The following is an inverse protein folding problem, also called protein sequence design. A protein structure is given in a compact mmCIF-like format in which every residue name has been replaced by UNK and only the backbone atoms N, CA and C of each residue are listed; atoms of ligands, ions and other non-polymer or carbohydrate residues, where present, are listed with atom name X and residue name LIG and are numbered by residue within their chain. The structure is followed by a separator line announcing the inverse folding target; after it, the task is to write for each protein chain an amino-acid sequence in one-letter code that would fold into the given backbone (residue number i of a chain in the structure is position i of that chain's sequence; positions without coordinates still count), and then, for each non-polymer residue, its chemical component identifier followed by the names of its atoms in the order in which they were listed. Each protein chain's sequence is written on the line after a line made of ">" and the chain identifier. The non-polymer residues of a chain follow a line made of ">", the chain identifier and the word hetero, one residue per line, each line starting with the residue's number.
data_IF_292245479970
#
_entry.id   IF_292245479970
#
_cell.length_a   1.000
_cell.length_b   1.000
_cell.length_c   1.000
_cell.angle_alpha   90.00
_cell.angle_beta   90.00
_cell.angle_gamma   90.00
#
_symmetry.space_group_name_H-M   'P 1'
#
loop_
_entity.id
_entity.type
_entity.pdbx_description
1 polymer ?
#
# COMPACT_ATOMS: atom_id res chain seq x y z
N UNK A 1 -5.95 -5.50 17.63
CA UNK A 1 -6.77 -5.67 17.28
C UNK A 1 -6.86 -6.41 15.69
N UNK A 2 -6.84 -6.47 16.47
CA UNK A 2 -7.53 -6.97 15.48
C UNK A 2 -7.57 -7.39 14.70
N UNK A 3 -7.67 -7.56 14.11
CA UNK A 3 -7.81 -7.91 13.49
C UNK A 3 -8.31 -8.23 12.87
N UNK A 4 -8.68 -8.05 12.55
CA UNK A 4 -9.17 -8.32 11.68
C UNK A 4 -9.41 -8.98 11.11
N UNK A 5 -9.51 -9.16 11.10
CA UNK A 5 -9.38 -9.82 9.69
C UNK A 5 -10.43 -9.94 9.07
N UNK A 6 -10.84 -9.22 8.00
CA UNK A 6 -11.60 -8.77 7.44
C UNK A 6 -12.32 -10.47 6.70
N UNK A 7 -13.42 -10.39 6.80
CA UNK A 7 -13.89 -11.73 5.92
C UNK A 7 -13.67 -11.61 4.51
N UNK A 8 -13.88 -9.89 3.94
CA UNK A 8 -13.90 -9.42 2.96
C UNK A 8 -12.84 -9.76 2.34
N UNK A 9 -12.75 -9.16 0.99
CA UNK A 9 -11.23 -9.06 0.22
C UNK A 9 -11.11 -8.00 0.68
N UNK A 10 -9.37 -7.28 0.92
CA UNK A 10 -8.93 -6.27 0.87
C UNK A 10 -8.25 -5.79 -0.61
N UNK A 11 -8.93 -4.39 -0.92
CA UNK A 11 -8.17 -3.95 -2.23
C UNK A 11 -7.59 -2.51 -1.86
N UNK A 12 -6.44 -1.98 -2.21
CA UNK A 12 -6.08 -1.06 -1.80
C UNK A 12 -7.21 0.17 -2.78
N UNK A 13 -6.79 1.23 -1.95
CA UNK A 13 -7.47 2.64 -2.50
C UNK A 13 -6.74 3.69 -2.26
N UNK A 14 -7.10 4.70 -3.08
CA UNK A 14 -6.48 6.09 -3.09
C UNK A 14 -7.25 7.35 -3.26
N UNK A 15 -7.07 7.81 -2.58
CA UNK A 15 -8.31 9.32 -2.55
C UNK A 15 -7.04 10.19 -2.57
N UNK A 16 -8.01 11.54 -2.96
CA UNK A 16 -7.16 13.40 -2.33
C UNK A 16 -8.16 13.52 -1.25
N UNK A 17 -7.97 14.11 -0.35
CA UNK A 17 -8.70 14.42 0.61
C UNK A 17 -8.12 15.74 1.05
N UNK A 18 -8.77 17.13 0.43
CA UNK A 18 -8.30 17.88 0.60
C UNK A 18 -6.62 17.97 0.07
N UNK A 19 -5.51 18.46 0.90
CA UNK A 19 -4.36 18.98 0.48
C UNK A 19 -3.20 17.53 0.70
N UNK A 20 -4.08 16.09 0.99
CA UNK A 20 -3.69 14.98 1.34
C UNK A 20 -3.92 13.96 0.28
N UNK A 21 -3.17 13.19 0.03
CA UNK A 21 -3.37 11.67 -0.46
C UNK A 21 -3.45 10.59 0.08
N UNK A 22 -4.48 10.10 0.07
CA UNK A 22 -4.77 9.05 1.33
C UNK A 22 -4.56 7.77 0.67
N UNK A 23 -3.69 6.69 0.92
CA UNK A 23 -3.49 5.65 0.32
C UNK A 23 -3.65 4.66 1.71
N UNK A 24 -4.85 3.60 1.22
CA UNK A 24 -4.91 2.13 2.04
C UNK A 24 -4.57 1.22 1.07
N UNK A 25 -4.17 0.68 1.78
CA UNK A 25 -3.27 -0.88 1.56
C UNK A 25 -3.34 -1.90 2.27
N UNK A 26 -3.77 -2.85 2.01
CA UNK A 26 -3.90 -4.07 2.84
C UNK A 26 -2.90 -5.08 3.61
N UNK A 27 -2.71 -5.43 4.36
CA UNK A 27 -1.49 -5.65 4.87
C UNK A 27 -1.23 -7.12 4.14
N UNK A 28 0.09 -7.91 4.20
CA UNK A 28 0.29 -9.10 3.50
C UNK A 28 1.05 -9.49 4.95
N UNK A 29 0.96 -11.01 4.73
CA UNK A 29 2.30 -11.78 5.40
C UNK A 29 3.16 -11.37 5.44
N UNK A 30 4.05 -10.73 6.48
CA UNK A 30 5.33 -10.22 6.13
C UNK A 30 6.04 -11.33 5.08
N UNK A 31 6.33 -10.55 4.20
CA UNK A 31 7.30 -11.69 3.05
C UNK A 31 8.90 -10.51 3.41
N UNK A 32 9.55 -11.86 2.79
CA UNK A 32 11.23 -11.29 3.13
C UNK A 32 11.40 -10.48 2.15
N UNK A 33 12.06 -9.47 2.15
CA UNK A 33 13.10 -8.88 0.62
C UNK A 33 13.60 -9.68 -0.03
N UNK A 34 14.28 -9.20 -0.97
CA UNK A 34 15.57 -10.16 -1.89
C UNK A 34 16.94 -10.23 -0.75
N UNK A 35 16.79 -8.81 0.01
CA UNK A 35 17.86 -9.29 0.58
C UNK A 35 18.12 -9.33 2.11
N UNK A 36 16.79 -10.38 2.32
CA UNK A 36 16.89 -11.24 3.57
C UNK A 36 16.67 -9.69 4.76
N UNK A 37 16.70 -8.46 4.53
CA UNK A 37 16.80 -7.57 5.81
C UNK A 37 15.53 -6.70 6.35
N UNK A 38 14.90 -6.95 5.28
CA UNK A 38 13.49 -7.01 5.76
C UNK A 38 12.60 -7.45 5.55
N UNK A 39 11.41 -7.39 5.98
CA UNK A 39 9.85 -8.04 5.56
C UNK A 39 8.63 -7.12 4.78
N UNK A 40 8.39 -7.42 3.99
CA UNK A 40 7.52 -6.71 3.28
C UNK A 40 6.18 -6.77 3.69
N UNK A 41 5.39 -5.54 4.05
CA UNK A 41 4.09 -5.69 4.47
C UNK A 41 2.97 -4.74 4.51
N UNK A 42 3.30 -4.45 3.09
CA UNK A 42 2.21 -3.91 2.16
C UNK A 42 3.41 -3.33 1.11
N UNK A 43 2.51 -3.66 -0.01
CA UNK A 43 2.97 -2.94 -1.06
C UNK A 43 2.33 -3.00 -2.04
N UNK A 44 2.76 -1.71 -3.09
CA UNK A 44 1.72 -1.82 -4.46
C UNK A 44 2.43 -2.37 -5.70
N UNK A 45 3.93 -3.04 -5.70
CA UNK A 45 4.29 -4.28 -6.47
C UNK A 45 4.75 -3.77 -7.52
N UNK A 46 5.59 -2.28 -7.36
CA UNK A 46 5.56 -1.92 -8.33
C UNK A 46 4.96 -0.05 -8.38
N UNK A 47 5.00 0.63 -9.61
CA UNK A 47 4.28 1.86 -9.89
C UNK A 47 2.90 1.66 -10.07
N UNK A 48 1.77 1.71 -9.57
CA UNK A 48 0.29 1.74 -10.35
C UNK A 48 -0.79 2.71 -10.18
N UNK A 49 -0.96 2.94 -11.30
CA UNK A 49 -2.12 4.17 -11.36
C UNK A 49 -3.67 4.40 -11.28
N UNK A 50 -3.64 5.25 -10.56
CA UNK A 50 -4.79 5.35 -9.36
C UNK A 50 -6.08 5.42 -10.03
N UNK A 51 -7.57 5.99 -9.43
CA UNK A 51 -8.37 6.42 -9.63
C UNK A 51 -8.32 8.26 -8.81
N UNK A 52 -7.42 8.46 -8.23
CA UNK A 52 -7.28 9.50 -7.79
C UNK A 52 -7.03 10.43 -8.89
N UNK A 53 -7.42 11.36 -9.12
CA UNK A 53 -6.82 12.57 -10.50
C UNK A 53 -6.86 13.79 -9.93
N UNK A 54 -5.91 14.24 -10.25
CA UNK A 54 -4.96 15.86 -9.26
C UNK A 54 -4.64 16.11 -10.99
N UNK A 55 -5.27 17.90 -11.72
CA UNK A 55 -5.33 18.26 -12.77
C UNK A 55 -5.13 17.73 -13.88
N UNK A 56 -7.01 16.93 -13.93
CA UNK A 56 -6.94 15.64 -15.05
C UNK A 56 -6.24 15.00 -14.81
N UNK A 57 -5.32 14.77 -14.80
CA UNK A 57 -4.06 13.67 -14.61
C UNK A 57 -4.62 11.88 -13.29
N UNK A 58 -4.29 10.77 -13.67
CA UNK A 58 -4.39 10.20 -12.66
C UNK A 58 -3.09 10.00 -11.89
N UNK A 59 -3.17 9.83 -10.48
CA UNK A 59 -1.69 9.75 -9.50
C UNK A 59 -1.69 8.43 -9.98
N UNK A 60 0.28 8.71 -9.90
CA UNK A 60 0.36 7.26 -10.31
C UNK A 60 1.43 6.81 -9.17
N UNK A 61 1.36 6.02 -7.81
CA UNK A 61 1.88 5.88 -7.00
C UNK A 61 2.84 4.40 -6.58
N UNK A 62 4.07 4.52 -5.84
CA UNK A 62 4.69 3.34 -6.17
C UNK A 62 4.73 3.62 -4.48
N UNK A 63 4.56 2.59 -3.34
CA UNK A 63 4.55 2.33 -1.97
C UNK A 63 5.38 0.84 -1.82
N UNK A 64 5.86 0.93 -0.21
CA UNK A 64 7.01 -0.22 -0.41
C UNK A 64 6.85 -0.14 1.12
N UNK A 65 5.78 -0.80 2.19
CA UNK A 65 6.33 -1.03 3.13
C UNK A 65 6.36 -1.89 3.81
N UNK A 66 7.76 -2.06 4.74
CA UNK A 66 8.47 -2.85 5.21
C UNK A 66 9.12 -2.32 6.93
N UNK A 67 9.01 -3.68 7.86
CA UNK A 67 9.50 -3.80 9.04
C UNK A 67 10.83 -4.85 8.64
N UNK A 68 11.84 -3.80 9.26
CA UNK A 68 13.14 -4.43 9.58
C UNK A 68 13.41 -6.09 10.24
N UNK A 69 14.37 -6.59 9.45
CA UNK A 69 14.44 -8.26 10.10
C UNK A 69 15.18 -8.66 11.14
N UNK A 70 14.88 -7.84 12.37
CA UNK A 70 16.04 -7.76 13.30
C UNK A 70 15.77 -7.93 14.34
#
# INVERSE_FOLDING_TARGET
>A
MSTKAASAPLTPSYAVEGDMLVIKLPLQTPTPSASGKSLTVASTHGNVTTTAIIDGKPIVVGVNAYIRNK
#
